data_IF_711014956093
#
_entry.id   IF_711014956093
#
_cell.length_a   1.000
_cell.length_b   1.000
_cell.length_c   1.000
_cell.angle_alpha   90.00
_cell.angle_beta   90.00
_cell.angle_gamma   90.00
#
_symmetry.space_group_name_H-M   'P 1'
#
loop_
_entity.id
_entity.type
_entity.pdbx_description
1 polymer ?
#
# COMPACT_ATOMS: atom_id res chain seq x y z
N UNK A 1 -27.48 -55.12 -44.76
CA UNK A 1 -28.18 -54.27 -44.01
C UNK A 1 -27.78 -53.37 -44.03
N UNK A 2 -28.20 -52.00 -45.02
CA UNK A 2 -28.28 -50.41 -44.74
C UNK A 2 -29.08 -49.57 -44.06
N UNK A 3 -28.75 -48.37 -44.01
CA UNK A 3 -29.57 -47.23 -43.81
C UNK A 3 -28.47 -46.65 -42.62
N UNK A 4 -27.97 -45.14 -43.05
CA UNK A 4 -29.00 -44.34 -43.32
C UNK A 4 -28.29 -42.47 -43.33
N UNK A 5 -28.13 -41.89 -44.76
CA UNK A 5 -28.00 -40.36 -44.63
C UNK A 5 -29.23 -39.61 -44.05
N UNK A 6 -29.25 -38.83 -43.41
CA UNK A 6 -29.63 -37.43 -43.82
C UNK A 6 -29.39 -35.85 -43.22
N UNK A 7 -29.24 -35.24 -44.46
CA UNK A 7 -29.13 -33.61 -43.76
C UNK A 7 -30.19 -32.91 -43.43
N UNK A 8 -30.48 -32.17 -42.58
CA UNK A 8 -31.35 -31.26 -42.44
C UNK A 8 -30.40 -29.63 -42.19
N UNK A 9 -31.21 -28.95 -43.38
CA UNK A 9 -30.94 -27.05 -43.17
C UNK A 9 -32.48 -26.51 -42.87
N UNK A 10 -32.04 -25.68 -42.12
CA UNK A 10 -32.89 -24.57 -42.35
C UNK A 10 -32.32 -23.86 -40.96
N UNK A 11 -31.87 -22.33 -41.79
CA UNK A 11 -32.22 -21.18 -41.93
C UNK A 11 -33.04 -20.81 -40.90
N UNK A 12 -33.06 -20.05 -39.88
CA UNK A 12 -33.62 -18.86 -39.14
C UNK A 12 -33.78 -17.58 -39.48
N UNK A 13 -34.57 -16.87 -40.40
CA UNK A 13 -35.00 -15.36 -40.43
C UNK A 13 -34.88 -15.43 -39.18
N UNK A 14 -34.26 -13.78 -38.24
CA UNK A 14 -35.05 -12.99 -38.15
C UNK A 14 -35.26 -11.69 -38.41
N UNK A 15 -36.45 -11.49 -38.45
CA UNK A 15 -36.69 -10.27 -39.23
C UNK A 15 -37.02 -9.11 -38.54
N UNK A 16 -35.74 -7.51 -38.80
CA UNK A 16 -35.97 -6.51 -38.66
C UNK A 16 -37.81 -5.60 -38.20
N UNK A 17 -37.95 -5.50 -37.46
CA UNK A 17 -38.84 -4.71 -37.38
C UNK A 17 -38.52 -3.56 -36.55
N UNK A 18 -38.42 -2.11 -37.20
CA UNK A 18 -37.99 -0.84 -36.47
C UNK A 18 -39.89 -0.29 -36.86
N UNK A 19 -40.08 0.49 -35.48
CA UNK A 19 -41.36 1.52 -35.58
C UNK A 19 -41.01 2.22 -34.28
N UNK A 20 -40.38 3.59 -34.07
CA UNK A 20 -40.86 4.67 -33.66
C UNK A 20 -41.60 4.75 -32.38
N UNK A 21 -41.96 5.53 -31.72
CA UNK A 21 -41.32 6.54 -31.07
C UNK A 21 -41.90 7.09 -29.90
N UNK A 22 -40.79 7.64 -28.97
CA UNK A 22 -41.25 8.82 -28.67
C UNK A 22 -40.49 9.52 -27.16
N UNK A 23 -39.61 10.49 -27.42
CA UNK A 23 -39.83 11.37 -26.42
C UNK A 23 -38.51 11.39 -25.04
N UNK A 24 -37.28 12.18 -24.92
CA UNK A 24 -36.85 12.78 -24.00
C UNK A 24 -36.05 11.93 -22.61
N UNK A 25 -35.03 11.66 -22.67
CA UNK A 25 -34.14 12.10 -21.29
C UNK A 25 -32.93 11.77 -21.78
N UNK A 26 -32.03 13.04 -22.13
CA UNK A 26 -30.61 12.87 -22.14
C UNK A 26 -30.05 12.26 -21.19
N UNK A 27 -29.66 11.28 -20.55
CA UNK A 27 -28.80 10.69 -19.73
C UNK A 27 -27.47 11.20 -20.13
N UNK A 28 -27.38 12.46 -19.61
CA UNK A 28 -25.42 13.02 -19.32
C UNK A 28 -24.81 12.37 -18.52
N UNK A 29 -23.99 11.66 -18.96
CA UNK A 29 -23.02 10.87 -18.24
C UNK A 29 -22.26 11.75 -17.62
N UNK A 30 -22.47 12.93 -16.66
CA UNK A 30 -21.25 14.03 -16.31
C UNK A 30 -22.13 13.71 -14.49
N UNK A 31 -21.75 12.35 -14.24
CA UNK A 31 -21.65 12.35 -12.55
C UNK A 31 -20.86 11.53 -11.94
N UNK A 32 -19.08 11.60 -12.32
CA UNK A 32 -18.29 10.88 -11.53
C UNK A 32 -17.26 11.44 -11.42
N UNK A 33 -17.32 12.74 -11.27
CA UNK A 33 -15.92 13.63 -10.65
C UNK A 33 -16.18 14.78 -9.80
N UNK A 34 -17.65 14.60 -9.32
CA UNK A 34 -17.56 15.88 -8.10
C UNK A 34 -17.37 14.93 -6.65
N UNK A 35 -16.64 14.10 -6.62
CA UNK A 35 -16.51 13.58 -5.28
C UNK A 35 -15.34 13.07 -4.74
N UNK A 36 -14.36 13.41 -5.82
CA UNK A 36 -12.37 13.34 -5.11
C UNK A 36 -12.24 14.18 -4.67
N UNK A 37 -11.87 15.49 -5.30
CA UNK A 37 -11.50 16.68 -4.80
C UNK A 37 -11.90 16.92 -3.37
N UNK A 38 -13.29 16.75 -3.05
CA UNK A 38 -14.26 17.33 -1.95
C UNK A 38 -13.65 16.27 -0.33
N UNK A 39 -12.96 15.36 -0.36
CA UNK A 39 -13.07 14.35 0.20
C UNK A 39 -11.29 14.27 0.72
N UNK A 40 -10.48 14.79 -0.36
CA UNK A 40 -8.95 15.00 0.13
C UNK A 40 -8.50 16.00 1.15
N UNK A 41 -9.23 17.15 1.09
CA UNK A 41 -9.02 18.22 2.00
C UNK A 41 -9.27 18.11 3.29
N UNK A 42 -10.48 17.29 3.57
CA UNK A 42 -11.04 16.93 5.25
C UNK A 42 -10.21 15.57 5.43
N UNK A 43 -9.42 14.69 5.01
CA UNK A 43 -8.58 13.87 5.28
C UNK A 43 -7.53 14.19 6.09
N UNK A 44 -6.72 15.26 5.06
CA UNK A 44 -5.67 16.19 5.67
C UNK A 44 -6.34 16.93 6.63
N UNK A 45 -6.83 17.22 7.14
CA UNK A 45 -7.47 18.57 8.34
C UNK A 45 -8.28 17.10 9.70
N UNK A 46 -8.41 16.53 9.34
CA UNK A 46 -8.49 15.18 10.49
C UNK A 46 -6.78 13.86 10.59
N UNK A 47 -5.86 14.41 9.91
CA UNK A 47 -4.47 13.85 10.20
C UNK A 47 -3.80 14.81 11.20
N UNK A 48 -4.26 16.13 11.44
CA UNK A 48 -3.59 16.99 11.83
C UNK A 48 -4.08 16.94 13.46
N UNK A 49 -5.48 16.37 13.66
CA UNK A 49 -5.93 16.34 15.51
C UNK A 49 -5.83 14.72 16.06
N UNK A 50 -5.02 13.67 15.57
CA UNK A 50 -4.54 12.48 16.36
C UNK A 50 -3.40 12.86 17.14
N UNK A 51 -3.54 13.09 17.88
CA UNK A 51 -2.31 13.17 18.97
C UNK A 51 -2.03 12.01 19.49
N UNK A 52 -0.96 11.09 18.83
CA UNK A 52 -0.24 10.19 19.76
C UNK A 52 0.69 10.61 20.51
N UNK A 53 1.07 10.01 21.65
CA UNK A 53 2.07 10.15 22.45
C UNK A 53 3.51 10.34 22.15
N UNK A 54 4.10 11.53 22.71
CA UNK A 54 5.58 11.03 21.99
C UNK A 54 6.41 10.05 22.66
N UNK A 55 7.52 9.48 21.70
CA UNK A 55 8.07 8.48 22.33
C UNK A 55 9.58 9.08 22.83
N UNK A 56 10.71 9.11 23.82
CA UNK A 56 11.59 9.18 23.74
C UNK A 56 12.56 8.13 22.95
N UNK A 57 13.71 9.41 22.50
CA UNK A 57 14.65 8.20 21.59
C UNK A 57 15.03 6.77 21.51
N UNK A 58 15.30 6.75 22.79
CA UNK A 58 14.90 4.62 23.24
C UNK A 58 14.02 4.49 23.24
N UNK A 59 12.49 5.05 23.80
CA UNK A 59 11.46 4.39 23.16
C UNK A 59 11.69 3.79 21.62
N UNK A 60 11.46 4.84 21.02
CA UNK A 60 11.19 4.59 19.41
C UNK A 60 12.55 3.60 18.75
N UNK A 61 13.59 3.67 19.61
CA UNK A 61 14.72 2.49 19.21
C UNK A 61 14.72 1.45 19.50
N UNK A 62 13.87 0.88 20.41
CA UNK A 62 13.43 -0.73 20.93
C UNK A 62 12.12 -0.83 20.60
N UNK A 63 10.70 0.06 19.65
CA UNK A 63 10.21 -0.37 18.88
C UNK A 63 10.04 -0.11 17.49
N UNK A 64 11.51 0.21 16.96
CA UNK A 64 11.60 0.34 15.77
C UNK A 64 12.70 -0.97 15.31
N UNK A 65 13.13 -1.18 16.49
CA UNK A 65 14.29 -3.01 16.56
C UNK A 65 13.20 -4.05 16.69
N UNK A 66 12.00 -3.76 17.14
CA UNK A 66 10.79 -5.23 18.01
C UNK A 66 10.62 -5.17 16.09
N UNK A 67 10.25 -3.56 15.16
CA UNK A 67 9.35 -4.16 14.13
C UNK A 67 10.21 -4.27 12.97
N UNK A 68 11.55 -3.83 13.25
CA UNK A 68 12.45 -4.06 12.29
C UNK A 68 12.72 -6.04 11.92
N UNK A 69 12.97 -6.70 13.52
CA UNK A 69 13.00 -8.18 13.70
C UNK A 69 11.40 -8.82 12.90
N UNK A 70 10.42 -8.32 12.99
CA UNK A 70 8.55 -8.26 12.18
C UNK A 70 9.04 -9.10 10.89
N UNK A 71 9.68 -7.83 9.92
CA UNK A 71 9.75 -7.91 8.96
C UNK A 71 10.85 -8.23 8.25
N UNK A 72 11.59 -8.81 8.83
CA UNK A 72 12.71 -9.71 9.23
C UNK A 72 12.15 -11.29 9.19
N UNK A 73 11.56 -11.77 10.12
CA UNK A 73 10.88 -12.97 10.43
C UNK A 73 10.12 -13.35 9.50
N UNK A 74 9.33 -12.32 8.81
CA UNK A 74 8.05 -12.40 8.11
C UNK A 74 8.64 -13.07 6.50
N UNK A 75 9.97 -12.61 5.90
CA UNK A 75 10.37 -13.66 5.17
C UNK A 75 11.10 -14.69 5.61
N UNK A 76 10.75 -15.86 6.13
CA UNK A 76 10.53 -16.66 6.12
C UNK A 76 9.01 -17.58 6.99
N UNK A 77 8.52 -16.59 7.91
CA UNK A 77 6.97 -17.23 8.07
C UNK A 77 5.84 -16.63 7.83
N UNK A 78 6.14 -16.29 6.80
CA UNK A 78 5.00 -14.80 6.05
C UNK A 78 4.53 -13.56 7.03
N UNK A 79 3.82 -12.63 6.84
CA UNK A 79 3.88 -11.42 7.55
C UNK A 79 2.80 -12.07 8.37
N UNK A 80 2.53 -11.09 9.31
CA UNK A 80 1.63 -11.13 10.38
C UNK A 80 0.92 -9.84 11.05
N UNK A 81 0.24 -8.87 10.09
CA UNK A 81 0.00 -7.95 10.38
C UNK A 81 -0.88 -7.49 12.04
N UNK A 82 -1.55 -8.26 12.81
CA UNK A 82 -1.86 -8.53 13.72
C UNK A 82 -1.01 -7.99 15.01
N UNK A 83 0.44 -8.55 14.64
CA UNK A 83 1.41 -8.58 15.40
C UNK A 83 2.28 -7.30 15.34
N UNK A 84 2.55 -7.04 14.33
CA UNK A 84 2.58 -5.61 14.10
C UNK A 84 2.72 -4.50 14.35
N UNK A 85 0.67 -4.40 14.14
CA UNK A 85 0.16 -3.42 14.79
C UNK A 85 -0.15 -3.17 16.45
N UNK A 86 0.07 -4.57 16.92
CA UNK A 86 0.11 -4.83 18.74
C UNK A 86 1.19 -4.18 18.98
N UNK A 87 2.43 -4.37 18.12
CA UNK A 87 3.28 -3.65 18.55
C UNK A 87 3.55 -1.78 19.03
N UNK A 88 3.18 -1.70 17.72
CA UNK A 88 2.90 0.23 17.72
C UNK A 88 1.88 0.34 18.93
N UNK A 89 0.57 -0.10 19.41
CA UNK A 89 0.06 0.12 20.38
C UNK A 89 0.28 -0.48 21.99
N UNK A 90 1.12 -1.32 21.60
CA UNK A 90 1.83 -1.13 23.21
C UNK A 90 3.07 0.00 23.43
N UNK A 91 3.87 -0.05 22.45
CA UNK A 91 4.79 1.43 22.77
C UNK A 91 4.13 2.78 22.68
N UNK A 92 2.65 3.08 22.73
CA UNK A 92 1.87 4.22 22.68
C UNK A 92 0.77 3.91 23.51
N UNK A 93 0.82 3.15 24.63
CA UNK A 93 -0.16 3.07 25.68
C UNK A 93 -1.80 2.75 25.25
N UNK A 94 -1.86 1.97 23.59
CA UNK A 94 -3.27 2.65 23.01
C UNK A 94 -4.67 1.90 23.95
N UNK A 95 -5.27 2.30 24.23
CA UNK A 95 -6.31 1.82 24.83
C UNK A 95 -6.86 0.62 24.41
N UNK A 96 -7.39 -0.34 24.80
CA UNK A 96 -7.95 -1.24 24.50
C UNK A 96 -9.21 -1.98 24.30
N UNK A 97 -10.28 -0.83 24.99
CA UNK A 97 -11.32 -0.33 23.88
C UNK A 97 -11.66 0.42 23.08
N UNK A 98 -10.56 1.27 22.14
CA UNK A 98 -10.99 1.56 21.58
C UNK A 98 -11.51 1.12 19.99
N UNK A 99 -12.07 1.51 19.13
CA UNK A 99 -12.62 0.98 18.12
C UNK A 99 -11.52 1.10 17.07
N UNK A 100 -11.50 -0.27 16.52
CA UNK A 100 -10.57 -0.17 15.04
C UNK A 100 -10.35 0.25 14.61
N UNK A 101 -11.18 1.22 14.23
CA UNK A 101 -10.64 2.19 12.88
C UNK A 101 -9.62 3.31 13.34
N UNK A 102 -10.35 3.59 15.26
CA UNK A 102 -9.48 4.69 16.02
C UNK A 102 -7.69 4.12 15.95
N UNK A 103 -8.12 2.49 15.87
CA UNK A 103 -6.55 1.65 16.26
C UNK A 103 -5.70 1.94 15.01
N UNK A 104 -6.54 1.49 13.68
CA UNK A 104 -5.91 1.87 12.54
C UNK A 104 -5.13 3.26 12.25
N UNK A 105 -5.78 3.99 12.83
CA UNK A 105 -5.55 5.35 12.06
C UNK A 105 -4.15 6.37 13.72
N UNK A 106 -4.46 5.46 14.46
CA UNK A 106 -3.10 5.52 15.53
C UNK A 106 -1.94 5.06 14.81
N UNK A 107 -1.99 3.81 14.46
CA UNK A 107 -0.79 3.10 13.45
C UNK A 107 -0.31 4.14 12.53
N UNK A 108 -1.16 4.45 11.28
CA UNK A 108 -0.89 5.25 10.48
C UNK A 108 -0.18 6.78 11.16
N UNK A 109 -0.61 7.23 11.87
CA UNK A 109 -0.58 8.45 12.49
C UNK A 109 1.39 8.19 13.43
N UNK A 110 1.45 7.10 14.08
CA UNK A 110 2.97 6.97 14.45
C UNK A 110 4.07 6.33 13.03
N UNK A 111 3.31 5.47 12.02
CA UNK A 111 4.29 5.85 10.81
C UNK A 111 4.07 7.19 9.99
N UNK A 112 3.64 7.78 10.05
CA UNK A 112 3.81 9.30 9.62
C UNK A 112 4.65 9.90 10.30
N UNK A 113 4.51 9.98 12.12
CA UNK A 113 5.27 10.68 12.18
C UNK A 113 6.66 9.92 12.49
N UNK A 114 7.33 9.03 12.61
CA UNK A 114 8.17 8.48 12.80
C UNK A 114 8.81 8.19 11.56
N UNK A 115 8.45 8.04 10.62
CA UNK A 115 8.96 7.63 9.18
C UNK A 115 10.48 7.65 8.84
N UNK A 116 10.96 8.96 9.23
CA UNK A 116 12.15 9.27 8.81
C UNK A 116 12.84 8.41 9.99
N UNK A 117 12.33 8.27 11.09
CA UNK A 117 13.51 7.50 12.01
C UNK A 117 13.47 5.84 12.00
N UNK A 118 12.36 5.34 11.73
CA UNK A 118 11.97 3.88 10.93
C UNK A 118 13.17 3.26 10.65
N UNK A 119 14.23 3.09 11.22
CA UNK A 119 15.37 2.54 9.86
C UNK A 119 15.42 1.23 10.88
N UNK A 120 15.76 0.04 10.04
CA UNK A 120 16.46 -0.93 10.32
C UNK A 120 17.36 -1.27 10.13
N UNK A 121 18.45 -2.00 11.02
CA UNK A 121 19.65 -2.25 11.66
C UNK A 121 19.67 -3.39 10.21
N UNK A 122 21.21 -2.76 9.14
CA UNK A 122 21.56 -4.43 8.78
C UNK A 122 21.66 -5.81 9.33
N UNK A 123 21.27 -6.28 8.16
CA UNK A 123 21.49 -7.73 8.81
C UNK A 123 22.68 -8.34 8.32
N UNK A 124 23.63 -8.99 9.61
CA UNK A 124 24.79 -9.55 9.71
C UNK A 124 25.24 -10.50 8.38
N UNK A 125 25.63 -10.91 7.12
CA UNK A 125 25.97 -12.01 6.81
C UNK A 125 25.24 -11.68 5.56
N UNK A 126 24.11 -10.51 4.97
CA UNK A 126 23.19 -10.18 3.81
C UNK A 126 24.39 -9.68 3.08
N UNK A 127 24.91 -9.72 2.02
CA UNK A 127 25.40 -9.12 1.20
C UNK A 127 24.85 -7.60 0.86
N UNK A 128 23.47 -7.36 0.56
CA UNK A 128 23.04 -6.46 0.07
C UNK A 128 21.97 -5.86 1.66
N UNK A 129 22.14 -5.83 2.62
CA UNK A 129 21.64 -5.32 3.39
C UNK A 129 22.76 -4.34 3.95
N UNK A 130 22.24 -2.84 4.36
CA UNK A 130 22.51 -1.80 4.67
C UNK A 130 21.48 -1.50 6.06
N UNK A 131 21.83 -0.39 6.98
CA UNK A 131 20.85 0.15 7.38
C UNK A 131 19.50 0.85 6.16
N UNK A 132 18.48 0.95 6.50
CA UNK A 132 17.70 1.48 5.59
C UNK A 132 16.35 1.29 6.30
N UNK A 133 15.22 2.71 5.50
CA UNK A 133 13.95 2.48 6.28
C UNK A 133 12.91 1.01 6.02
N UNK A 134 12.03 0.58 7.09
CA UNK A 134 11.46 0.15 7.41
C UNK A 134 10.62 -0.65 5.81
N UNK A 135 10.11 0.63 5.36
CA UNK A 135 9.66 0.07 3.95
C UNK A 135 10.65 -0.44 3.01
N UNK A 136 11.66 0.24 3.18
CA UNK A 136 12.51 -0.66 2.12
C UNK A 136 13.19 -1.71 2.32
N UNK A 137 13.65 -1.88 3.65
CA UNK A 137 13.15 -3.30 4.04
C UNK A 137 12.36 -4.32 4.07
N UNK A 138 10.78 -4.11 4.35
CA UNK A 138 9.66 -4.80 3.50
C UNK A 138 10.20 -4.94 2.07
N UNK A 139 10.63 -4.20 1.24
CA UNK A 139 10.38 -4.65 -0.44
C UNK A 139 11.45 -5.33 -0.47
N UNK A 140 12.44 -5.14 0.09
CA UNK A 140 13.63 -6.03 -0.28
C UNK A 140 14.12 -7.40 0.47
N UNK A 141 12.89 -7.49 1.57
CA UNK A 141 12.28 -8.98 2.01
C UNK A 141 11.14 -9.71 1.55
N UNK A 142 10.72 -9.05 0.39
CA UNK A 142 9.59 -9.14 -0.32
C UNK A 142 8.04 -9.18 0.65
N UNK A 143 7.84 -8.74 1.23
CA UNK A 143 6.95 -8.24 2.39
C UNK A 143 6.28 -7.74 1.84
N UNK A 144 4.84 -8.14 0.60
CA UNK A 144 3.85 -7.70 0.35
C UNK A 144 2.73 -7.17 1.33
N UNK A 145 2.47 -8.35 1.99
CA UNK A 145 1.18 -8.19 2.81
C UNK A 145 1.73 -6.78 3.89
N UNK A 146 3.01 -6.26 4.20
CA UNK A 146 2.69 -4.96 4.98
C UNK A 146 2.44 -4.14 3.97
N UNK A 147 2.75 -3.93 2.93
CA UNK A 147 1.54 -2.80 1.88
C UNK A 147 0.59 -2.97 1.97
N UNK A 148 -0.19 -4.28 1.62
CA UNK A 148 -1.48 -4.45 1.44
C UNK A 148 -2.33 -4.31 2.86
N UNK A 149 -1.58 -5.41 4.01
CA UNK A 149 -2.69 -5.22 5.09
C UNK A 149 -2.59 -3.79 6.30
N UNK A 150 -1.29 -3.34 5.78
CA UNK A 150 -0.96 -1.72 6.43
C UNK A 150 -0.63 -0.55 6.21
N UNK A 151 -0.04 -0.43 4.88
CA UNK A 151 0.31 0.55 4.61
C UNK A 151 -0.66 1.38 3.50
N UNK A 152 -1.15 0.10 2.35
CA UNK A 152 -2.31 0.68 1.64
C UNK A 152 -3.70 0.03 1.58
N UNK A 153 -3.78 0.14 2.94
CA UNK A 153 -5.20 -0.84 3.40
C UNK A 153 -6.07 0.84 3.65
N UNK A 154 -6.91 0.71 2.54
CA UNK A 154 -8.00 1.13 1.93
C UNK A 154 -8.94 2.00 3.00
N UNK A 155 -9.77 0.86 3.80
CA UNK A 155 -10.31 0.60 4.50
C UNK A 155 -10.33 2.04 5.61
N UNK A 156 -8.95 2.16 6.51
CA UNK A 156 -8.60 2.49 7.27
C UNK A 156 -8.02 3.94 6.87
N UNK A 157 -9.25 5.02 6.76
CA UNK A 157 -8.20 6.45 6.39
C UNK A 157 -7.81 6.43 7.77
N UNK A 158 -6.18 7.00 7.86
CA UNK A 158 -5.71 7.88 6.75
C UNK A 158 -4.81 7.40 5.80
N UNK A 159 -4.21 7.90 4.77
CA UNK A 159 -3.16 7.75 4.06
C UNK A 159 -1.76 7.54 4.36
N UNK A 160 -0.97 6.33 4.40
CA UNK A 160 0.68 6.38 4.61
C UNK A 160 1.03 7.41 3.79
N UNK A 161 2.21 8.47 4.52
CA UNK A 161 3.39 9.08 3.77
C UNK A 161 4.44 8.39 3.55
N UNK A 162 4.69 8.37 2.36
CA UNK A 162 5.56 7.11 1.85
C UNK A 162 7.05 8.09 1.42
N UNK A 163 6.66 8.98 1.95
CA UNK A 163 8.34 9.98 1.41
C UNK A 163 9.34 10.39 2.59
N UNK A 164 9.33 9.40 3.10
CA UNK A 164 10.53 8.99 3.84
C UNK A 164 12.02 8.89 3.32
N UNK A 165 12.79 9.46 3.18
CA UNK A 165 13.70 9.43 2.47
C UNK A 165 15.24 9.36 3.52
N UNK A 166 16.34 8.83 3.20
CA UNK A 166 17.66 8.44 3.06
C UNK A 166 18.85 9.26 2.51
N UNK A 167 19.90 9.85 3.31
CA UNK A 167 21.16 10.28 2.09
C UNK A 167 22.19 9.01 1.40
N UNK A 168 21.70 8.48 0.39
CA UNK A 168 22.75 7.12 -0.49
C UNK A 168 23.29 8.10 -1.22
N UNK A 169 25.06 8.00 -1.20
CA UNK A 169 25.54 8.79 -2.26
C UNK A 169 25.65 9.80 -2.53
N UNK A 170 24.56 10.88 -1.50
CA UNK A 170 24.80 12.45 -1.71
C UNK A 170 23.60 13.16 -2.37
N UNK A 171 22.17 11.36 -2.74
CA UNK A 171 21.06 12.21 -3.42
C UNK A 171 20.11 11.37 -2.12
N UNK A 172 18.86 12.04 -1.85
CA UNK A 172 17.94 11.01 -1.25
C UNK A 172 17.25 10.10 -2.11
N UNK A 173 16.86 9.35 -1.20
CA UNK A 173 16.68 7.60 -1.54
C UNK A 173 15.47 7.55 -0.83
N UNK A 174 13.98 7.39 -1.61
CA UNK A 174 13.18 6.76 -1.20
C UNK A 174 12.78 5.56 -1.27
N UNK A 175 11.55 5.08 -0.80
CA UNK A 175 11.23 3.65 -1.16
C UNK A 175 11.06 3.09 -2.64
N UNK A 176 10.44 4.33 -3.44
CA UNK A 176 10.20 4.48 -4.89
C UNK A 176 11.51 4.07 -5.78
N UNK A 177 12.43 5.00 -5.08
CA UNK A 177 14.25 4.46 -5.46
C UNK A 177 14.60 3.51 -5.46
N UNK A 178 14.15 3.10 -4.30
CA UNK A 178 15.00 1.42 -3.52
C UNK A 178 14.33 0.52 -4.36
N UNK A 179 12.99 0.27 -5.12
CA UNK A 179 11.60 -0.67 -5.74
C UNK A 179 12.97 -0.56 -7.13
N UNK A 180 12.59 1.10 -7.73
CA UNK A 180 13.25 0.86 -9.08
C UNK A 180 14.71 0.47 -9.29
N UNK A 181 15.73 0.27 -7.69
CA UNK A 181 17.16 -0.55 -7.96
C UNK A 181 16.39 -1.98 -7.69
N UNK A 182 15.64 -2.47 -7.26
CA UNK A 182 15.65 -3.99 -6.83
C UNK A 182 15.22 -4.27 -8.36
N UNK A 183 14.08 -3.71 -8.50
CA UNK A 183 13.55 -4.46 -10.10
C UNK A 183 15.08 -4.36 -11.54
N UNK A 184 15.92 -3.49 -11.03
CA UNK A 184 17.32 -3.78 -12.34
C UNK A 184 17.97 -4.81 -11.58
N UNK A 185 17.78 -5.38 -10.31
CA UNK A 185 18.66 -6.63 -10.05
C UNK A 185 18.38 -8.22 -10.47
N UNK A 186 17.30 -8.08 -10.82
CA UNK A 186 16.83 -9.32 -11.38
C UNK A 186 16.67 -10.46 -10.77
N UNK A 187 16.85 -10.15 -9.64
CA UNK A 187 16.61 -10.91 -8.15
C UNK A 187 15.35 -11.28 -7.63
N UNK A 188 14.65 -10.87 -8.28
CA UNK A 188 12.56 -10.33 -7.64
C UNK A 188 11.67 -10.19 -8.73
N UNK A 189 10.63 -10.46 -8.48
CA UNK A 189 9.54 -10.68 -9.06
C UNK A 189 9.00 -9.05 -9.75
N UNK A 190 9.93 -8.91 -10.97
CA UNK A 190 9.58 -8.28 -11.64
C UNK A 190 8.08 -7.11 -12.32
N UNK A 191 7.33 -8.22 -12.25
CA UNK A 191 5.91 -7.60 -12.10
C UNK A 191 5.36 -7.20 -10.89
N UNK A 192 5.69 -7.75 -9.61
CA UNK A 192 5.34 -7.78 -8.44
C UNK A 192 5.98 -6.58 -8.40
N UNK A 193 7.07 -6.15 -7.92
CA UNK A 193 7.61 -5.13 -7.51
C UNK A 193 7.53 -3.42 -8.47
N UNK A 194 6.98 -4.19 -9.65
CA UNK A 194 6.20 -2.54 -10.81
C UNK A 194 5.22 -2.17 -10.57
N UNK A 195 4.07 -3.24 -9.84
CA UNK A 195 2.62 -2.93 -9.20
C UNK A 195 2.84 -2.57 -8.05
N UNK A 196 3.68 -3.06 -7.12
CA UNK A 196 3.87 -2.08 -5.78
C UNK A 196 4.28 -0.37 -5.88
N UNK A 197 5.40 -0.82 -6.29
CA UNK A 197 6.42 0.90 -7.09
C UNK A 197 4.71 1.83 -7.44
N UNK A 198 4.02 1.38 -8.28
CA UNK A 198 2.92 2.39 -9.01
C UNK A 198 1.69 2.55 -8.17
N UNK A 199 1.25 1.72 -7.35
CA UNK A 199 0.73 1.71 -6.11
C UNK A 199 0.95 3.12 -5.21
N UNK A 200 2.53 2.35 -4.47
CA UNK A 200 3.43 3.62 -3.65
C UNK A 200 3.08 5.26 -4.34
N UNK A 201 3.72 5.31 -5.65
CA UNK A 201 3.30 6.21 -6.42
C UNK A 201 1.40 6.61 -6.08
N UNK A 202 0.65 6.22 -6.67
CA UNK A 202 -0.87 6.70 -6.42
C UNK A 202 -1.36 6.89 -5.89
N UNK A 203 -0.72 6.63 -4.42
CA UNK A 203 -0.21 7.06 -2.46
C UNK A 203 -0.27 8.11 -2.59
N UNK A 204 0.71 8.69 -3.41
CA UNK A 204 1.37 10.13 -3.29
C UNK A 204 3.05 9.72 -3.11
N UNK A 205 3.75 8.93 -2.87
CA UNK A 205 4.86 8.68 -2.87
C UNK A 205 5.81 9.25 -4.08
N UNK A 206 6.71 9.25 -3.33
CA UNK A 206 7.65 10.26 -4.47
C UNK A 206 9.05 9.86 -4.63
N UNK A 207 9.80 9.97 -5.93
CA UNK A 207 11.33 9.69 -6.09
C UNK A 207 11.83 11.02 -5.34
N UNK A 208 13.16 10.69 -5.29
CA UNK A 208 13.87 11.13 -4.11
C UNK A 208 14.52 12.54 -4.58
N UNK A 209 14.23 12.89 -6.18
CA UNK A 209 14.26 14.05 -6.73
C UNK A 209 13.49 14.53 -7.36
N UNK A 210 12.19 14.08 -6.55
CA UNK A 210 10.75 15.02 -6.70
C UNK A 210 10.45 15.55 -5.32
N UNK A 211 11.64 15.17 -4.37
CA UNK A 211 11.58 15.77 -2.43
C UNK A 211 12.06 16.79 -2.54
#
# INVERSE_FOLDING_TARGET
MNKIILLFFSLFLFTFSQASSSETTSCNCELINFGYEYFDERITEIQNDIQIKDLTNTELEQITKRLCIKVIEAGITGFKSEEFKRLIHEALNTPNDLKESNKNMIIVAFLNKYKQKLICPKVTGKTDSRDMLIYKKAALEGIVDLYDEILLDNEAFPNIDFNGYEIVDGNKETVVDYIDYLIKTVLYDKDELELLRDDIIDYGGKRGVEL
#
